data_IF_807186236734
#
_entry.id   IF_807186236734
#
_cell.length_a   1.000
_cell.length_b   1.000
_cell.length_c   1.000
_cell.angle_alpha   90.00
_cell.angle_beta   90.00
_cell.angle_gamma   90.00
#
_symmetry.space_group_name_H-M   'P 1'
#
loop_
_entity.id
_entity.type
_entity.pdbx_description
1 polymer ?
#
# COMPACT_ATOMS: atom_id res chain seq x y z
N UNK A 1 30.76 -6.36 10.29
CA UNK A 1 29.38 -5.92 9.49
C UNK A 1 30.02 -5.52 7.79
N UNK A 2 29.00 -5.80 7.33
CA UNK A 2 29.00 -5.65 5.58
C UNK A 2 28.23 -3.97 5.51
N UNK A 3 28.95 -3.18 4.67
CA UNK A 3 28.15 -1.57 4.09
C UNK A 3 28.10 -1.68 3.24
N UNK A 4 27.29 -1.38 2.51
CA UNK A 4 26.87 -0.88 1.47
C UNK A 4 26.25 0.43 0.95
N UNK A 5 26.76 1.42 0.45
CA UNK A 5 26.28 2.80 0.35
C UNK A 5 26.19 3.01 -1.38
N UNK A 6 25.49 3.72 -1.83
CA UNK A 6 25.31 4.16 -3.37
C UNK A 6 24.60 5.48 -3.24
N UNK A 7 25.32 6.80 -4.13
CA UNK A 7 23.91 8.20 -4.15
C UNK A 7 24.76 8.12 -5.43
N UNK A 8 23.36 8.27 -6.27
CA UNK A 8 23.11 8.62 -7.60
C UNK A 8 23.08 10.23 -7.81
N UNK A 9 22.83 11.09 -8.60
CA UNK A 9 22.52 12.29 -8.90
C UNK A 9 22.05 12.35 -10.27
N UNK A 10 21.02 12.98 -10.36
CA UNK A 10 20.15 13.00 -11.43
C UNK A 10 19.49 11.89 -11.95
N UNK A 11 19.26 10.80 -11.50
CA UNK A 11 18.44 9.65 -12.19
C UNK A 11 16.95 10.42 -12.87
N UNK A 12 17.28 9.95 -14.08
CA UNK A 12 16.23 10.56 -14.90
C UNK A 12 15.35 9.13 -15.55
N UNK A 13 14.18 9.12 -15.94
CA UNK A 13 13.17 8.16 -16.10
C UNK A 13 12.33 9.07 -16.67
N UNK A 14 11.86 8.77 -18.24
CA UNK A 14 11.38 9.12 -18.65
C UNK A 14 10.93 10.84 -18.63
N UNK A 15 10.18 11.54 -18.25
CA UNK A 15 10.11 12.66 -17.45
C UNK A 15 10.48 13.13 -16.29
N UNK A 16 10.42 11.98 -15.38
CA UNK A 16 10.45 12.17 -14.35
C UNK A 16 12.38 12.36 -13.62
N UNK A 17 12.36 13.36 -13.23
CA UNK A 17 14.07 13.34 -12.78
C UNK A 17 13.87 13.53 -11.09
N UNK A 18 14.79 12.71 -10.49
CA UNK A 18 14.92 12.55 -9.04
C UNK A 18 16.34 13.55 -8.88
N UNK A 19 16.79 14.30 -8.23
CA UNK A 19 18.18 14.76 -8.05
C UNK A 19 19.21 14.54 -7.30
N UNK A 20 18.21 13.69 -6.08
CA UNK A 20 19.39 12.81 -6.00
C UNK A 20 18.33 11.35 -4.90
N UNK A 21 19.09 10.26 -5.36
CA UNK A 21 19.01 9.05 -4.81
C UNK A 21 20.11 8.36 -3.95
N UNK A 22 19.85 8.04 -2.55
CA UNK A 22 20.39 7.31 -1.44
C UNK A 22 20.28 6.46 -1.31
N UNK A 23 20.63 5.39 -1.60
CA UNK A 23 20.58 3.72 -1.33
C UNK A 23 21.63 3.67 -0.33
N UNK A 24 21.32 3.14 1.21
CA UNK A 24 21.97 2.07 1.88
C UNK A 24 21.93 0.60 2.72
N UNK A 25 22.80 -0.53 2.89
CA UNK A 25 22.52 -1.70 3.75
C UNK A 25 23.45 -2.14 4.32
N UNK A 26 23.44 -2.34 5.39
CA UNK A 26 24.30 -2.39 6.38
C UNK A 26 23.70 -3.82 7.28
N UNK A 27 24.77 -4.66 7.30
CA UNK A 27 24.48 -5.50 8.06
C UNK A 27 25.19 -6.14 9.05
N UNK A 28 24.73 -6.34 10.62
CA UNK A 28 25.56 -6.23 11.65
C UNK A 28 25.04 -7.85 12.34
N UNK A 29 25.86 -8.87 12.10
CA UNK A 29 24.98 -9.94 12.75
C UNK A 29 24.62 -11.12 11.55
N UNK A 30 22.94 -10.94 12.39
CA UNK A 30 21.95 -11.90 11.64
C UNK A 30 21.25 -10.62 11.35
N UNK A 31 21.68 -8.96 11.32
CA UNK A 31 20.46 -8.20 11.39
C UNK A 31 21.32 -7.37 10.15
N UNK A 32 20.09 -7.33 8.83
CA UNK A 32 20.73 -6.11 8.09
C UNK A 32 19.22 -5.21 7.62
N UNK A 33 19.95 -4.04 7.91
CA UNK A 33 19.19 -2.94 7.38
C UNK A 33 19.42 -2.55 6.52
N UNK A 34 18.32 -1.99 5.72
CA UNK A 34 18.18 -0.98 4.67
C UNK A 34 17.55 0.53 4.36
N UNK A 35 18.17 0.87 3.56
CA UNK A 35 17.48 2.22 3.42
C UNK A 35 17.40 2.63 1.57
N UNK A 36 16.33 3.37 1.26
CA UNK A 36 16.09 3.86 0.09
C UNK A 36 15.85 5.66 0.14
N UNK A 37 16.18 6.46 -0.29
CA UNK A 37 15.83 7.66 -0.13
C UNK A 37 16.38 8.74 -1.36
N UNK A 38 14.37 9.33 -1.49
CA UNK A 38 14.74 10.51 -2.73
C UNK A 38 14.74 11.42 -1.78
N UNK A 39 15.67 12.66 -2.71
CA UNK A 39 15.43 13.75 -1.93
C UNK A 39 15.47 15.51 -3.39
N UNK A 40 14.62 15.59 -3.39
CA UNK A 40 14.64 16.54 -4.70
C UNK A 40 14.59 17.94 -4.52
N UNK A 41 15.27 19.02 -5.26
CA UNK A 41 15.55 19.92 -5.19
C UNK A 41 14.23 21.16 -5.31
N UNK A 42 14.09 22.53 -4.77
CA UNK A 42 12.68 23.24 -4.65
C UNK A 42 12.64 23.34 -6.83
N UNK A 43 11.23 23.60 -6.71
CA UNK A 43 10.68 23.05 -8.29
C UNK A 43 10.92 22.29 -8.98
N UNK A 44 11.41 20.99 -8.12
CA UNK A 44 11.27 19.66 -8.66
C UNK A 44 10.37 18.70 -8.35
N UNK A 45 9.17 18.30 -8.44
CA UNK A 45 8.61 17.38 -7.72
C UNK A 45 8.29 18.01 -6.45
N UNK A 46 7.83 18.69 -6.40
CA UNK A 46 7.53 19.57 -4.80
C UNK A 46 6.29 18.76 -3.92
N UNK A 47 5.52 17.87 -5.12
CA UNK A 47 4.85 17.40 -3.78
C UNK A 47 5.84 15.85 -3.17
N UNK A 48 6.88 15.34 -3.92
CA UNK A 48 7.90 14.27 -3.84
C UNK A 48 9.31 15.12 -3.13
N UNK A 49 9.13 16.22 -2.22
CA UNK A 49 10.59 16.88 -1.78
C UNK A 49 11.37 15.83 -1.21
N UNK A 50 10.82 14.85 -0.80
CA UNK A 50 11.24 13.69 0.12
C UNK A 50 10.53 12.46 0.56
N UNK A 51 10.82 11.75 -0.21
CA UNK A 51 10.48 9.69 0.28
C UNK A 51 11.79 8.93 0.25
N UNK A 52 11.38 7.65 0.55
CA UNK A 52 11.83 6.65 1.20
C UNK A 52 11.25 5.63 1.66
N UNK A 53 12.00 4.68 1.63
CA UNK A 53 11.86 3.30 2.00
C UNK A 53 13.19 2.93 2.99
N UNK A 54 12.57 2.27 4.47
CA UNK A 54 13.33 1.95 4.82
C UNK A 54 12.91 0.54 5.78
N UNK A 55 14.22 -0.19 6.47
CA UNK A 55 13.09 -1.61 6.92
C UNK A 55 14.56 -2.49 7.41
N UNK A 56 14.11 -3.21 8.13
CA UNK A 56 15.43 -4.56 8.45
C UNK A 56 14.61 -5.79 8.30
N UNK A 57 16.42 -6.49 8.16
CA UNK A 57 15.70 -8.22 7.95
C UNK A 57 16.42 -8.79 8.72
N UNK A 58 15.78 -9.55 10.35
CA UNK A 58 16.06 -10.20 11.25
C UNK A 58 16.05 -11.32 11.06
N UNK A 59 16.51 -13.35 10.91
CA UNK A 59 15.91 -14.28 10.79
C UNK A 59 14.76 -14.38 10.06
N UNK A 60 13.78 -14.48 10.36
CA UNK A 60 12.87 -15.00 10.11
C UNK A 60 11.72 -13.47 10.38
N UNK A 61 11.88 -12.52 10.67
CA UNK A 61 10.87 -11.04 10.77
C UNK A 61 11.77 -10.18 9.76
N UNK A 62 10.77 -9.07 9.48
CA UNK A 62 11.47 -8.01 8.83
C UNK A 62 10.61 -7.08 9.26
N UNK A 63 10.58 -5.66 8.44
CA UNK A 63 10.05 -4.24 8.35
C UNK A 63 10.38 -3.92 7.23
N UNK A 64 9.15 -3.30 7.00
CA UNK A 64 9.54 -2.20 5.44
C UNK A 64 8.97 -1.00 5.85
N UNK A 65 9.12 0.56 5.86
CA UNK A 65 8.82 1.35 5.86
C UNK A 65 8.38 2.23 4.89
N UNK A 66 7.48 3.16 4.50
CA UNK A 66 7.52 3.95 3.25
C UNK A 66 7.04 5.34 3.96
N UNK A 67 7.46 6.51 3.79
CA UNK A 67 7.12 7.88 3.98
C UNK A 67 7.70 8.83 2.14
N UNK A 68 6.63 9.51 2.71
CA UNK A 68 6.70 10.72 1.28
C UNK A 68 6.23 12.21 2.40
N UNK A 69 6.95 12.98 1.81
CA UNK A 69 6.39 14.76 2.45
C UNK A 69 6.56 15.33 1.24
N UNK A 70 6.17 16.43 0.94
CA UNK A 70 6.10 17.44 0.07
C UNK A 70 6.69 18.52 0.57
N UNK A 71 6.98 19.85 -0.08
CA UNK A 71 8.12 20.85 -0.03
C UNK A 71 7.91 21.43 1.24
N UNK A 72 6.62 21.72 1.79
CA UNK A 72 6.27 22.05 2.83
C UNK A 72 6.73 21.21 3.72
N UNK A 73 7.04 19.93 3.74
CA UNK A 73 7.37 18.84 4.89
C UNK A 73 5.74 18.01 5.18
N UNK A 74 4.66 18.64 4.87
CA UNK A 74 3.41 17.78 5.11
C UNK A 74 3.82 16.34 4.43
N UNK A 75 3.53 15.13 5.09
CA UNK A 75 3.40 14.02 4.99
C UNK A 75 1.81 13.66 3.80
N UNK A 76 2.60 13.02 2.46
CA UNK A 76 1.37 12.25 1.82
C UNK A 76 1.06 11.16 1.73
N UNK A 77 2.29 10.12 2.21
CA UNK A 77 2.20 8.58 2.25
C UNK A 77 3.06 8.71 3.88
N UNK A 78 2.41 7.84 5.11
CA UNK A 78 3.20 7.18 5.91
C UNK A 78 2.61 5.85 6.17
N UNK A 79 3.22 4.79 5.62
CA UNK A 79 2.82 3.39 6.27
C UNK A 79 4.02 2.28 6.18
N UNK A 80 4.06 1.57 6.98
CA UNK A 80 4.91 -0.10 6.84
C UNK A 80 4.21 -0.79 6.79
N UNK A 81 5.11 -2.28 7.18
CA UNK A 81 4.44 -3.81 6.97
C UNK A 81 5.29 -4.35 7.74
N UNK A 82 5.21 -4.59 8.88
CA UNK A 82 5.85 -6.00 9.82
C UNK A 82 5.94 -7.24 9.12
N UNK A 83 6.18 -8.06 9.12
CA UNK A 83 6.60 -9.58 8.71
C UNK A 83 7.08 -10.61 9.50
N UNK A 84 6.61 -11.81 9.46
CA UNK A 84 7.11 -12.52 9.92
C UNK A 84 7.10 -14.14 9.22
N UNK A 85 7.91 -15.10 9.19
CA UNK A 85 7.67 -16.16 8.62
C UNK A 85 8.55 -17.21 8.89
N UNK A 86 7.59 -18.04 8.14
CA UNK A 86 8.55 -19.31 8.46
C UNK A 86 8.60 -20.68 7.80
N UNK A 87 8.65 -21.79 7.79
CA UNK A 87 8.97 -22.37 6.49
C UNK A 87 7.02 -23.06 6.15
N UNK A 88 6.07 -22.75 6.49
CA UNK A 88 4.82 -22.48 6.26
C UNK A 88 3.79 -21.80 6.12
N UNK A 89 4.47 -20.69 6.78
CA UNK A 89 3.78 -19.46 6.55
C UNK A 89 4.17 -17.89 6.58
N UNK A 90 3.76 -16.75 6.08
CA UNK A 90 3.85 -15.81 6.35
C UNK A 90 2.85 -15.27 6.76
N UNK A 91 3.15 -14.11 7.79
CA UNK A 91 2.30 -13.14 8.69
C UNK A 91 2.72 -11.61 8.89
N UNK A 92 1.64 -10.80 7.91
CA UNK A 92 2.02 -9.83 7.92
C UNK A 92 1.19 -8.12 8.88
N UNK A 93 1.46 -7.89 9.57
CA UNK A 93 1.05 -6.70 10.09
C UNK A 93 0.96 -5.23 9.17
N UNK A 94 -0.05 -4.28 9.30
CA UNK A 94 -0.06 -2.92 8.62
C UNK A 94 0.65 -2.09 9.79
N UNK A 95 1.69 -1.05 9.98
CA UNK A 95 2.24 -0.24 11.01
C UNK A 95 2.33 1.13 10.53
N UNK A 96 2.67 1.96 11.06
CA UNK A 96 1.74 2.48 12.46
C UNK A 96 0.40 2.07 11.92
N UNK A 97 -0.33 2.17 13.57
CA UNK A 97 -2.02 1.85 13.75
C UNK A 97 -2.39 3.49 13.24
N UNK A 98 -1.65 4.56 13.08
CA UNK A 98 -2.07 5.50 12.12
C UNK A 98 -1.32 5.71 10.66
N UNK A 99 -1.51 4.99 10.08
CA UNK A 99 -1.00 5.31 8.69
C UNK A 99 -1.19 6.75 8.23
N UNK A 100 -0.24 7.30 7.31
CA UNK A 100 -1.33 8.34 6.53
C UNK A 100 -1.18 7.86 5.09
N UNK A 101 -2.06 8.32 4.24
CA UNK A 101 -2.42 8.35 2.63
C UNK A 101 -3.19 9.47 1.91
N UNK A 102 -2.65 10.11 1.17
CA UNK A 102 -3.07 11.27 0.28
C UNK A 102 -3.05 12.36 1.65
N UNK A 103 -2.74 12.64 2.34
CA UNK A 103 -1.85 13.30 3.28
C UNK A 103 -3.06 13.42 4.67
N UNK A 104 -3.77 12.32 4.31
CA UNK A 104 -4.98 12.15 5.80
C UNK A 104 -4.83 10.59 6.41
N UNK A 105 -4.67 11.00 7.58
CA UNK A 105 -4.37 9.96 8.50
C UNK A 105 -5.33 9.27 8.19
N UNK A 106 -4.88 7.56 8.56
CA UNK A 106 -6.10 6.60 8.71
C UNK A 106 -5.55 5.48 10.48
N UNK A 107 -7.26 5.21 10.46
CA UNK A 107 -6.92 4.48 11.74
C UNK A 107 -6.70 2.83 11.46
N UNK A 108 -5.86 1.83 11.84
CA UNK A 108 -6.04 0.64 11.18
C UNK A 108 -6.30 0.05 12.66
N UNK A 109 -6.85 -1.07 12.69
CA UNK A 109 -7.21 -2.61 13.47
C UNK A 109 -6.22 -2.96 14.56
N UNK A 110 -6.36 -2.30 15.50
CA UNK A 110 -5.35 -3.23 16.88
C UNK A 110 -5.11 -4.72 16.29
N UNK A 111 -3.96 -5.65 16.14
CA UNK A 111 -3.33 -6.59 15.97
C UNK A 111 -4.05 -7.31 14.75
N UNK A 112 -4.20 -6.09 13.97
CA UNK A 112 -4.56 -6.60 12.15
C UNK A 112 -3.13 -7.68 11.51
N UNK A 113 -3.42 -8.27 10.58
CA UNK A 113 -3.12 -9.87 9.88
C UNK A 113 -3.52 -9.56 8.70
N UNK A 114 -2.50 -10.21 7.82
CA UNK A 114 -2.58 -10.86 6.39
C UNK A 114 -1.50 -12.13 6.36
N UNK A 115 -2.21 -13.54 6.08
CA UNK A 115 -1.26 -14.37 6.72
C UNK A 115 -1.58 -15.52 5.43
N UNK A 116 -0.48 -15.56 4.63
CA UNK A 116 -0.63 -16.71 3.50
C UNK A 116 0.48 -18.12 4.08
N UNK A 117 -0.07 -18.93 4.07
CA UNK A 117 0.31 -20.31 4.01
C UNK A 117 0.99 -20.44 2.70
N UNK A 118 1.65 -21.71 2.44
CA UNK A 118 2.47 -22.28 1.58
C UNK A 118 1.69 -23.63 0.74
N UNK A 119 0.38 -23.52 1.35
CA UNK A 119 -0.43 -24.39 1.01
C UNK A 119 -1.69 -23.53 0.28
N UNK A 120 -1.21 -22.18 0.04
CA UNK A 120 -2.65 -21.59 -0.70
C UNK A 120 -3.45 -21.26 0.43
N UNK A 121 -3.93 -21.15 1.66
CA UNK A 121 -4.55 -20.98 2.34
C UNK A 121 -3.95 -19.04 2.58
N UNK A 122 -4.79 -18.53 3.03
CA UNK A 122 -5.13 -16.89 3.22
C UNK A 122 -5.97 -16.83 3.96
N UNK A 123 -5.42 -16.23 5.25
CA UNK A 123 -6.50 -15.27 6.15
C UNK A 123 -5.97 -14.06 6.55
N UNK A 124 -6.98 -13.18 6.68
CA UNK A 124 -6.37 -11.72 7.12
C UNK A 124 -7.87 -10.75 7.68
N UNK A 125 -7.48 -9.97 8.88
CA UNK A 125 -8.11 -9.37 9.36
C UNK A 125 -7.73 -7.95 9.64
N UNK A 126 -7.56 -6.95 8.40
CA UNK A 126 -7.47 -5.76 8.32
C UNK A 126 -8.46 -4.46 8.35
N UNK A 127 -8.78 -3.71 9.04
CA UNK A 127 -9.56 -2.88 8.69
C UNK A 127 -8.88 -1.34 8.77
N UNK A 128 -8.96 -0.61 7.98
CA UNK A 128 -8.93 0.88 7.96
C UNK A 128 -9.77 2.17 7.78
N UNK A 129 -9.72 3.17 8.39
CA UNK A 129 -10.99 4.06 8.18
C UNK A 129 -10.16 4.84 8.32
N UNK A 130 -10.71 6.42 7.72
CA UNK A 130 -10.07 7.95 7.61
C UNK A 130 -12.03 8.33 7.29
N UNK A 131 -12.51 9.39 8.05
CA UNK A 131 -13.85 9.58 7.86
C UNK A 131 -14.84 8.41 7.84
N UNK A 132 -15.73 9.05 6.42
CA UNK A 132 -16.58 7.81 6.06
C UNK A 132 -16.07 6.56 4.91
N UNK A 133 -14.38 6.90 4.95
CA UNK A 133 -13.35 5.73 4.02
C UNK A 133 -13.13 5.04 4.74
N UNK A 134 -13.53 3.30 4.36
CA UNK A 134 -12.99 2.35 5.17
C UNK A 134 -12.11 1.65 3.84
N UNK A 135 -11.22 0.90 4.06
CA UNK A 135 -10.36 -0.42 3.48
C UNK A 135 -10.70 -1.51 4.54
N UNK A 136 -11.11 -2.85 3.42
CA UNK A 136 -11.04 -3.87 4.63
C UNK A 136 -10.91 -5.33 3.98
N UNK A 137 -10.22 -5.96 4.49
CA UNK A 137 -9.65 -7.58 3.81
C UNK A 137 -9.85 -8.35 5.06
N UNK A 138 -10.96 -9.23 4.97
CA UNK A 138 -11.14 -10.32 6.42
C UNK A 138 -11.05 -11.72 5.32
N UNK A 139 -11.11 -12.39 6.57
CA UNK A 139 -11.42 -13.95 6.00
C UNK A 139 -12.78 -14.24 6.34
N UNK A 140 -13.08 -14.93 4.77
CA UNK A 140 -14.35 -15.39 5.25
C UNK A 140 -14.83 -16.60 5.71
N UNK A 141 -15.50 -16.85 6.96
CA UNK A 141 -16.02 -17.82 7.51
C UNK A 141 -15.78 -19.05 6.53
N UNK A 142 -15.63 -19.80 6.64
CA UNK A 142 -15.56 -21.01 5.67
C UNK A 142 -17.45 -21.96 6.30
N UNK A 143 -17.79 -21.80 4.83
CA UNK A 143 -19.05 -22.58 4.91
C UNK A 143 -19.13 -23.69 3.89
N UNK A 144 -19.64 -25.11 4.09
CA UNK A 144 -18.74 -25.96 3.79
C UNK A 144 -18.17 -26.65 2.06
N UNK A 145 -17.74 -25.05 1.28
CA UNK A 145 -16.98 -25.57 0.13
C UNK A 145 -16.00 -24.44 0.10
N UNK A 146 -15.90 -23.06 1.09
CA UNK A 146 -15.24 -21.91 0.02
C UNK A 146 -14.32 -21.25 2.15
N UNK A 147 -12.97 -21.50 1.69
CA UNK A 147 -12.16 -20.39 2.04
C UNK A 147 -11.89 -19.74 1.51
N UNK A 148 -12.54 -18.21 1.73
CA UNK A 148 -12.28 -17.09 0.79
C UNK A 148 -11.48 -15.80 1.84
N UNK A 149 -11.27 -14.53 0.74
CA UNK A 149 -10.60 -13.14 1.39
C UNK A 149 -12.09 -12.09 0.89
N UNK A 150 -12.31 -11.61 2.05
CA UNK A 150 -13.30 -10.62 1.17
C UNK A 150 -12.75 -9.11 1.37
N UNK A 151 -12.63 -8.39 0.64
CA UNK A 151 -12.37 -6.96 0.15
C UNK A 151 -13.04 -6.45 0.42
N UNK A 152 -13.55 -5.15 1.10
CA UNK A 152 -14.84 -4.28 1.26
C UNK A 152 -13.91 -3.07 0.68
N UNK A 153 -14.34 -1.80 0.27
CA UNK A 153 -13.93 -0.23 -0.15
C UNK A 153 -15.08 0.14 -0.24
N UNK A 154 -15.08 1.45 0.51
CA UNK A 154 -16.45 2.35 1.24
C UNK A 154 -15.99 3.48 1.26
N UNK A 155 -16.61 4.56 0.94
CA UNK A 155 -15.92 5.99 0.07
C UNK A 155 -14.81 6.61 -0.54
N UNK A 156 -13.92 5.38 -1.14
CA UNK A 156 -12.43 5.84 -1.09
C UNK A 156 -12.65 6.75 -2.45
N UNK A 157 -12.16 8.53 -1.59
CA UNK A 157 -11.79 9.09 -2.66
C UNK A 157 -10.77 8.82 -3.84
N UNK A 158 -10.89 8.84 -5.43
CA UNK A 158 -9.65 8.22 -5.88
C UNK A 158 -9.09 9.53 -6.07
N UNK A 159 -9.27 10.53 -6.32
CA UNK A 159 -8.40 12.00 -6.67
C UNK A 159 -7.58 12.04 -5.17
N UNK A 160 -8.01 12.43 -3.78
CA UNK A 160 -7.57 12.44 -2.87
C UNK A 160 -6.31 11.19 -2.96
N UNK A 161 -6.75 10.05 -2.81
CA UNK A 161 -5.43 9.24 -2.89
C UNK A 161 -4.37 9.15 -3.85
N UNK A 162 -4.56 9.62 -5.04
CA UNK A 162 -3.85 9.85 -6.31
C UNK A 162 -2.94 11.13 -5.76
N UNK A 163 -3.60 12.20 -5.41
CA UNK A 163 -3.20 13.71 -5.35
C UNK A 163 -1.47 13.72 -5.31
N UNK A 164 -0.96 12.91 -4.31
CA UNK A 164 0.24 12.45 -4.03
C UNK A 164 1.23 12.14 -4.90
N UNK A 165 0.84 11.22 -5.90
CA UNK A 165 1.98 10.67 -6.91
C UNK A 165 2.43 11.32 -7.90
N UNK A 166 3.62 11.49 -8.33
CA UNK A 166 4.04 12.36 -9.17
C UNK A 166 3.72 11.63 -10.77
N UNK A 167 2.93 12.69 -11.48
CA UNK A 167 2.23 12.99 -12.77
C UNK A 167 1.39 11.82 -12.88
N UNK A 168 0.25 11.91 -11.79
CA UNK A 168 -0.68 10.93 -11.52
C UNK A 168 -1.57 11.23 -12.27
N UNK A 169 -2.57 10.58 -13.01
CA UNK A 169 -3.49 11.18 -14.05
C UNK A 169 -4.74 11.63 -13.34
N UNK A 170 -5.72 12.81 -13.66
CA UNK A 170 -6.61 13.43 -12.91
C UNK A 170 -7.89 12.94 -13.08
N UNK A 171 -7.75 11.77 -12.17
CA UNK A 171 -9.11 10.57 -11.91
C UNK A 171 -9.11 11.43 -10.67
N UNK A 172 -11.19 11.45 -11.06
CA UNK A 172 -12.02 11.81 -9.73
C UNK A 172 -12.87 10.77 -9.58
N UNK A 173 -13.77 10.62 -8.62
CA UNK A 173 -14.56 9.58 -8.01
C UNK A 173 -14.48 9.35 -7.17
N UNK A 174 -15.70 8.24 -6.23
CA UNK A 174 -15.75 7.54 -4.74
C UNK A 174 -15.57 6.23 -5.72
N UNK A 175 -14.74 5.62 -5.07
CA UNK A 175 -14.71 3.73 -4.98
C UNK A 175 -15.51 3.12 -4.51
N UNK A 176 -16.15 2.53 -4.48
CA UNK A 176 -16.86 1.45 -3.66
C UNK A 176 -16.41 -0.09 -4.16
N UNK A 177 -16.26 -0.97 -3.24
CA UNK A 177 -16.00 -2.39 -3.88
C UNK A 177 -16.20 -3.15 -2.61
N UNK A 178 -16.92 -4.45 -3.14
CA UNK A 178 -17.69 -5.93 -2.03
C UNK A 178 -16.63 -6.90 -2.75
N UNK A 179 -15.74 -7.37 -3.29
CA UNK A 179 -15.10 -8.86 -3.51
C UNK A 179 -14.51 -10.20 -2.79
N UNK A 180 -15.07 -10.12 -3.06
CA UNK A 180 -14.94 -11.69 -2.49
C UNK A 180 -13.58 -13.30 -3.25
N UNK A 181 -12.92 -13.02 -2.58
CA UNK A 181 -11.81 -13.77 -3.56
C UNK A 181 -11.82 -15.42 -3.04
N UNK A 182 -12.25 -16.58 -3.69
CA UNK A 182 -12.72 -17.71 -2.70
C UNK A 182 -11.37 -18.64 -3.85
N UNK A 183 -10.74 -19.60 -2.83
CA UNK A 183 -9.75 -20.29 -3.39
C UNK A 183 -10.21 -21.72 -2.73
N UNK A 184 -10.44 -22.50 -3.58
CA UNK A 184 -10.88 -24.04 -3.49
C UNK A 184 -8.93 -25.03 -3.75
N UNK A 185 -9.71 -26.33 -3.78
CA UNK A 185 -8.74 -26.78 -3.47
C UNK A 185 -8.04 -26.90 -5.44
N UNK A 186 -9.15 -26.74 -6.26
CA UNK A 186 -8.80 -26.65 -7.68
C UNK A 186 -9.42 -25.38 -8.49
N UNK A 187 -9.47 -24.44 -7.87
CA UNK A 187 -10.71 -23.24 -8.46
C UNK A 187 -10.14 -21.87 -8.03
N UNK A 188 -10.25 -21.23 -8.10
CA UNK A 188 -10.24 -19.68 -7.74
C UNK A 188 -11.16 -18.68 -8.80
N UNK A 189 -12.39 -18.63 -7.56
CA UNK A 189 -13.33 -17.95 -8.15
C UNK A 189 -13.29 -16.21 -7.46
N UNK A 190 -13.55 -15.44 -8.25
CA UNK A 190 -13.50 -14.07 -7.97
C UNK A 190 -14.92 -13.98 -8.21
N UNK A 191 -15.93 -13.06 -6.97
CA UNK A 191 -17.21 -12.87 -7.03
C UNK A 191 -17.46 -10.87 -6.60
N UNK A 192 -17.86 -10.75 -6.66
CA UNK A 192 -18.51 -8.96 -6.85
C UNK A 192 -18.60 -7.91 -7.14
N UNK A 193 -18.79 -6.80 -6.86
CA UNK A 193 -19.22 -5.85 -7.16
C UNK A 193 -18.33 -4.54 -7.00
N UNK A 194 -17.75 -4.16 -8.05
CA UNK A 194 -17.17 -2.14 -8.54
C UNK A 194 -17.80 -1.18 -8.20
N UNK A 195 -17.54 -0.28 -8.03
CA UNK A 195 -18.53 0.82 -8.71
C UNK A 195 -17.60 2.27 -8.08
N UNK A 196 -17.74 3.10 -9.42
CA UNK A 196 -17.45 4.09 -9.32
C UNK A 196 -18.04 5.43 -9.35
N UNK A 197 -18.68 6.07 -8.63
CA UNK A 197 -19.78 7.28 -8.58
C UNK A 197 -18.90 8.37 -8.75
N UNK A 198 -19.72 9.42 -9.55
CA UNK A 198 -18.98 10.50 -9.90
C UNK A 198 -17.65 10.56 -10.94
N UNK A 199 -17.51 8.84 -11.27
CA UNK A 199 -16.12 9.32 -12.32
C UNK A 199 -15.89 10.49 -13.20
N UNK A 200 -14.82 10.89 -13.03
CA UNK A 200 -14.10 11.90 -13.89
C UNK A 200 -12.89 11.48 -14.39
N UNK A 201 -12.75 12.25 -15.37
CA UNK A 201 -10.80 12.20 -15.82
C UNK A 201 -11.07 13.61 -16.26
N UNK A 202 -9.84 14.66 -15.64
CA UNK A 202 -9.28 16.07 -15.76
C UNK A 202 -10.77 16.85 -15.70
N UNK A 203 -11.19 17.21 -16.93
CA UNK A 203 -12.51 18.18 -16.78
C UNK A 203 -14.29 17.74 -16.86
N UNK A 204 -13.37 16.48 -17.73
CA UNK A 204 -14.94 15.64 -18.11
C UNK A 204 -15.50 14.22 -17.22
N UNK A 205 -16.45 14.80 -16.81
CA UNK A 205 -17.60 14.03 -16.14
C UNK A 205 -18.14 12.68 -16.82
N UNK A 206 -17.59 11.63 -16.55
CA UNK A 206 -18.43 10.13 -16.99
C UNK A 206 -19.76 9.53 -16.37
N UNK A 207 -19.85 9.91 -15.37
CA UNK A 207 -21.07 9.62 -14.25
C UNK A 207 -20.48 8.28 -13.69
N UNK A 208 -21.46 7.71 -12.97
CA UNK A 208 -21.24 6.60 -12.33
C UNK A 208 -21.13 5.21 -13.03
N UNK A 209 -20.31 4.58 -12.77
CA UNK A 209 -19.55 3.20 -13.28
C UNK A 209 -19.20 2.16 -12.28
N UNK A 210 -20.45 0.38 -12.75
CA UNK A 210 -20.42 -0.26 -12.29
C UNK A 210 -19.69 -1.23 -12.80
N UNK A 211 -18.90 -2.49 -12.26
CA UNK A 211 -18.54 -3.78 -12.19
C UNK A 211 -19.07 -4.72 -11.75
N UNK A 212 -19.88 -5.83 -12.19
CA UNK A 212 -20.29 -7.13 -11.48
C UNK A 212 -19.44 -8.15 -11.93
N UNK A 213 -19.31 -9.03 -11.09
CA UNK A 213 -17.75 -10.26 -11.52
C UNK A 213 -18.98 -11.31 -10.94
N UNK A 214 -19.25 -12.44 -11.57
CA UNK A 214 -19.56 -13.66 -10.97
C UNK A 214 -19.28 -15.24 -11.52
#
# INVERSE_FOLDING_TARGET
PVSLRMRVEKLAYGSIVLDTLTASAVQNGSRLEYALRVANAPGNLDNIALAGVYGHVVRNTGAVNFYQKNRAGREGFRFGVDAAWNDSLIRASVTPLAPVFGSEPWTVNPGNYLVYRFDGNLSADLDMTHGDQRFAIHTVPETDSLRGIRLDIAGLNIGGALAMLPSAPPVGGVLGAAVTLNTGADSLAVRGDVSVAGLSYDKQRFGDVGLGVR
#
